data_IF_886383626741
#
_entry.id   IF_886383626741
#
_cell.length_a   1.000
_cell.length_b   1.000
_cell.length_c   1.000
_cell.angle_alpha   90.00
_cell.angle_beta   90.00
_cell.angle_gamma   90.00
#
_symmetry.space_group_name_H-M   'P 1'
#
loop_
_entity.id
_entity.type
_entity.pdbx_description
1 polymer ?
#
# COMPACT_ATOMS: atom_id res chain seq x y z
N UNK A 1 -10.30 27.66 -2.88
CA UNK A 1 -11.04 26.20 -2.45
C UNK A 1 -10.99 26.01 -0.81
N UNK A 2 -11.34 25.32 -0.15
CA UNK A 2 -11.02 25.02 1.10
C UNK A 2 -10.16 23.80 1.01
N UNK A 3 -9.03 24.11 1.63
CA UNK A 3 -8.23 22.65 1.82
C UNK A 3 -8.82 21.70 2.95
N UNK A 4 -8.19 20.29 2.85
CA UNK A 4 -8.65 19.40 3.74
C UNK A 4 -7.77 19.91 4.89
N UNK A 5 -8.00 20.04 6.18
CA UNK A 5 -6.79 20.50 6.83
C UNK A 5 -7.14 19.92 7.71
N UNK A 6 -6.46 18.55 8.80
CA UNK A 6 -6.54 18.41 10.04
C UNK A 6 -6.18 19.18 10.84
N UNK A 7 -6.63 18.88 13.03
CA UNK A 7 -6.37 19.50 13.68
C UNK A 7 -5.32 20.02 14.43
N UNK A 8 -4.42 19.23 13.43
CA UNK A 8 -2.58 19.79 13.73
C UNK A 8 -2.11 21.00 12.63
N UNK A 9 -3.07 21.17 11.69
CA UNK A 9 -2.59 22.22 10.68
C UNK A 9 -2.39 21.03 9.82
N UNK A 10 -1.95 19.99 9.38
CA UNK A 10 -1.95 19.17 8.03
C UNK A 10 -2.81 19.46 7.05
N UNK A 11 -2.12 19.73 6.18
CA UNK A 11 -3.15 19.20 4.60
C UNK A 11 -3.08 18.04 4.35
N UNK A 12 -4.59 17.36 3.87
CA UNK A 12 -4.59 15.76 3.61
C UNK A 12 -4.73 16.12 1.84
N UNK A 13 -2.99 15.45 1.63
CA UNK A 13 -3.21 15.04 0.54
C UNK A 13 -3.47 13.59 -0.49
N UNK A 14 -3.58 12.90 -0.04
CA UNK A 14 -3.39 11.59 0.01
C UNK A 14 -4.52 10.40 0.30
N UNK A 15 -5.14 10.06 -0.18
CA UNK A 15 -6.26 8.95 0.21
C UNK A 15 -5.68 7.73 -0.14
N UNK A 16 -5.91 6.86 0.77
CA UNK A 16 -5.62 5.12 1.02
C UNK A 16 -7.41 4.89 0.81
N UNK A 17 -7.88 4.03 -0.04
CA UNK A 17 -8.85 3.78 -0.54
C UNK A 17 -8.85 2.19 -0.83
N UNK A 18 -9.54 1.48 0.15
CA UNK A 18 -9.55 0.13 0.19
C UNK A 18 -10.96 -0.25 -0.89
N UNK A 19 -10.29 -1.09 -2.11
CA UNK A 19 -11.44 -1.07 -3.17
C UNK A 19 -12.27 -2.57 -2.71
N UNK A 20 -11.07 -3.25 -1.45
CA UNK A 20 -12.24 -4.46 -1.89
C UNK A 20 -11.47 -4.76 0.12
N UNK A 21 -12.59 -5.95 0.50
CA UNK A 21 -11.71 -6.82 1.69
C UNK A 21 -11.22 -8.06 1.34
N UNK A 22 -11.15 -8.68 0.28
CA UNK A 22 -11.40 -10.28 -0.61
C UNK A 22 -9.80 -9.67 -1.03
N UNK A 23 -8.68 -11.38 -0.38
CA UNK A 23 -7.57 -11.31 -1.20
C UNK A 23 -7.80 -12.83 -1.56
N UNK A 24 -6.32 -13.20 -2.35
CA UNK A 24 -6.40 -14.43 -2.76
C UNK A 24 -5.47 -15.10 -2.33
N UNK A 25 -4.38 -14.37 -1.06
CA UNK A 25 -3.39 -14.60 -0.03
C UNK A 25 -3.79 -14.72 1.17
N UNK A 26 -3.41 -15.52 1.78
CA UNK A 26 -3.60 -15.54 3.40
C UNK A 26 -2.28 -15.53 4.50
N UNK A 27 -1.35 -14.33 4.15
CA UNK A 27 -0.53 -13.69 4.46
C UNK A 27 -0.60 -13.96 6.24
N UNK A 28 0.44 -14.64 6.82
CA UNK A 28 0.64 -14.79 8.62
C UNK A 28 0.25 -13.60 9.07
N UNK A 29 0.89 -12.36 8.91
CA UNK A 29 1.36 -11.22 9.44
C UNK A 29 -0.54 -10.23 9.33
N UNK A 30 -1.05 -10.88 8.22
CA UNK A 30 -2.38 -10.15 7.82
C UNK A 30 -3.64 -10.58 7.77
N UNK A 31 -3.93 -12.15 7.88
CA UNK A 31 -5.15 -12.46 8.03
C UNK A 31 -5.23 -13.65 8.99
N UNK A 32 -6.10 -14.54 9.68
CA UNK A 32 -6.02 -16.04 9.94
C UNK A 32 -6.13 -16.77 8.12
N UNK A 33 -5.57 -18.26 9.12
CA UNK A 33 -5.38 -19.28 7.61
C UNK A 33 -6.79 -19.58 7.06
N UNK A 34 -7.83 -19.57 8.15
CA UNK A 34 -9.42 -19.87 7.50
C UNK A 34 -9.63 -18.52 6.82
N UNK A 35 -9.34 -17.35 6.71
CA UNK A 35 -9.47 -16.22 6.02
C UNK A 35 -10.50 -15.20 6.83
N UNK A 36 -10.87 -14.19 6.64
CA UNK A 36 -11.69 -13.08 7.12
C UNK A 36 -13.00 -13.46 6.67
N UNK A 37 -14.36 -12.90 7.82
CA UNK A 37 -15.69 -13.15 7.46
C UNK A 37 -15.60 -12.29 5.91
N UNK A 38 -16.67 -12.86 4.89
CA UNK A 38 -17.06 -11.50 3.97
C UNK A 38 -17.84 -11.03 4.05
N UNK A 39 -17.47 -9.91 3.80
CA UNK A 39 -18.33 -8.77 4.02
C UNK A 39 -19.51 -8.63 2.41
N UNK A 40 -20.50 -8.95 2.66
CA UNK A 40 -21.30 -8.71 1.78
C UNK A 40 -21.93 -7.89 0.61
N UNK A 41 -21.51 -8.38 -0.81
CA UNK A 41 -21.34 -6.81 -1.80
C UNK A 41 -22.31 -5.79 -1.53
N UNK A 42 -23.58 -5.85 -1.31
CA UNK A 42 -24.01 -4.56 -1.21
C UNK A 42 -23.63 -3.88 0.11
N UNK A 43 -22.64 -4.15 1.42
CA UNK A 43 -21.74 -3.90 1.97
C UNK A 43 -21.00 -3.10 1.53
N UNK A 44 -20.12 -3.31 0.36
CA UNK A 44 -19.50 -2.73 0.01
C UNK A 44 -19.67 -1.32 -1.39
N UNK A 45 -18.62 -0.22 -0.97
CA UNK A 45 -18.51 0.69 -2.08
C UNK A 45 -18.75 0.26 -3.46
N UNK A 46 -19.97 0.79 -4.17
CA UNK A 46 -19.72 0.58 -5.86
C UNK A 46 -18.16 1.43 -6.38
N UNK A 47 -17.78 1.11 -7.54
CA UNK A 47 -16.71 1.82 -8.00
C UNK A 47 -17.14 3.25 -8.54
N UNK A 48 -18.54 3.83 -9.11
CA UNK A 48 -19.38 4.77 -8.98
C UNK A 48 -19.61 5.59 -7.61
N UNK A 49 -19.70 5.23 -6.72
CA UNK A 49 -19.46 5.47 -5.29
C UNK A 49 -18.27 5.84 -4.80
N UNK A 50 -17.14 4.84 -5.25
CA UNK A 50 -15.72 5.17 -5.02
C UNK A 50 -14.98 6.24 -5.32
N UNK A 51 -15.58 6.86 -7.09
CA UNK A 51 -14.78 7.30 -7.84
C UNK A 51 -16.03 8.82 -7.35
N UNK A 52 -16.91 8.87 -7.00
CA UNK A 52 -17.74 10.30 -6.82
C UNK A 52 -16.89 10.89 -4.83
N UNK A 53 -16.45 9.88 -4.15
CA UNK A 53 -15.83 10.39 -3.10
C UNK A 53 -14.57 10.35 -3.08
N UNK A 54 -13.87 9.53 -4.66
CA UNK A 54 -12.00 10.70 -5.03
C UNK A 54 -12.69 12.22 -5.28
N UNK A 55 -13.83 12.44 -6.33
CA UNK A 55 -13.75 13.68 -6.91
C UNK A 55 -13.87 14.73 -6.11
N UNK A 56 -15.27 14.31 -4.86
CA UNK A 56 -15.35 15.44 -3.46
C UNK A 56 -13.83 15.38 -3.03
N UNK A 57 -12.87 14.36 -2.54
CA UNK A 57 -11.84 14.84 -2.18
C UNK A 57 -11.07 15.52 -3.18
N UNK A 58 -10.86 15.61 -4.50
CA UNK A 58 -9.93 16.42 -5.07
C UNK A 58 -10.04 17.30 -5.03
N UNK A 59 -11.95 17.97 -5.01
CA UNK A 59 -11.91 19.64 -5.10
C UNK A 59 -11.38 20.26 -3.66
N UNK A 60 -11.32 18.98 -2.65
CA UNK A 60 -10.57 19.61 -1.20
C UNK A 60 -8.92 19.38 -1.68
N UNK A 61 -8.38 19.04 -2.22
CA UNK A 61 -7.47 19.43 -2.39
C UNK A 61 -6.40 17.85 -2.44
N UNK A 62 -7.16 16.83 -2.55
CA UNK A 62 -6.51 15.62 -2.61
C UNK A 62 -6.04 15.18 -4.08
N UNK A 63 -4.61 14.98 -3.97
CA UNK A 63 -4.28 15.11 -5.58
C UNK A 63 -3.62 13.56 -5.64
N UNK A 64 -3.39 12.71 -4.88
CA UNK A 64 -2.94 11.32 -4.92
C UNK A 64 -3.94 10.53 -3.71
N UNK A 65 -4.17 9.34 -4.86
CA UNK A 65 -4.51 8.07 -4.38
C UNK A 65 -4.14 6.91 -4.62
N UNK A 66 -3.83 6.10 -3.65
CA UNK A 66 -3.16 4.73 -3.44
C UNK A 66 -4.68 3.38 -3.65
N UNK A 67 -4.72 2.85 -4.22
CA UNK A 67 -5.54 1.41 -3.91
C UNK A 67 -5.45 0.36 -3.53
N UNK A 68 -5.96 -0.15 -2.99
CA UNK A 68 -5.67 -1.37 -2.06
C UNK A 68 -6.79 -1.77 -1.12
N UNK A 69 -6.76 -3.05 -0.62
CA UNK A 69 -7.87 -3.46 0.02
C UNK A 69 -7.21 -5.03 0.80
N UNK A 70 -8.02 -6.04 0.44
CA UNK A 70 -7.67 -7.16 0.29
C UNK A 70 -6.47 -7.16 -0.96
N UNK A 71 -6.93 -7.85 -1.74
CA UNK A 71 -5.95 -7.54 -2.98
C UNK A 71 -7.16 -6.83 -4.28
N UNK A 72 -6.59 -5.61 -4.29
CA UNK A 72 -7.55 -5.11 -5.95
C UNK A 72 -7.73 -5.25 -7.04
N UNK A 73 -7.09 -6.71 -7.68
CA UNK A 73 -7.52 -7.29 -8.73
C UNK A 73 -8.13 -8.39 -8.33
N UNK A 74 -8.17 -8.91 -7.45
CA UNK A 74 -9.59 -9.86 -6.94
C UNK A 74 -10.92 -9.18 -7.54
N UNK A 75 -10.99 -7.80 -7.26
CA UNK A 75 -12.24 -7.18 -7.67
C UNK A 75 -12.66 -7.03 -9.27
N UNK A 76 -13.74 -7.81 -9.72
CA UNK A 76 -13.97 -7.64 -11.17
C UNK A 76 -14.02 -6.20 -11.61
N UNK A 77 -13.45 -5.86 -13.15
CA UNK A 77 -13.28 -4.61 -13.33
C UNK A 77 -12.67 -3.49 -12.58
N UNK A 78 -11.67 -3.90 -12.17
CA UNK A 78 -10.86 -3.27 -11.50
C UNK A 78 -9.96 -2.14 -11.82
N UNK A 79 -9.49 -2.47 -13.07
CA UNK A 79 -9.15 -1.84 -14.30
C UNK A 79 -9.95 -1.10 -15.27
N UNK A 80 -10.77 -1.06 -15.72
CA UNK A 80 -11.60 -0.35 -15.63
C UNK A 80 -12.23 0.96 -14.74
N UNK A 81 -12.03 0.49 -13.40
CA UNK A 81 -12.30 1.50 -12.14
C UNK A 81 -10.26 2.19 -12.32
N UNK A 82 -9.59 2.28 -12.75
CA UNK A 82 -8.18 2.81 -12.71
C UNK A 82 -8.71 3.53 -14.21
N UNK A 83 -9.23 3.37 -15.05
CA UNK A 83 -9.65 3.95 -16.41
C UNK A 83 -10.34 5.26 -16.02
N UNK A 84 -11.33 5.10 -15.41
CA UNK A 84 -12.66 5.97 -14.56
C UNK A 84 -11.95 7.10 -14.23
N UNK A 85 -10.66 6.77 -12.75
CA UNK A 85 -10.46 7.84 -12.10
C UNK A 85 -9.33 8.44 -12.99
N UNK A 86 -8.68 8.01 -14.36
CA UNK A 86 -7.56 8.62 -14.59
C UNK A 86 -8.23 10.06 -15.87
N UNK A 87 -9.63 10.00 -15.89
CA UNK A 87 -10.68 10.92 -16.18
C UNK A 87 -10.98 11.85 -15.10
N UNK A 88 -10.02 11.68 -14.04
CA UNK A 88 -10.43 13.18 -12.94
C UNK A 88 -9.28 13.99 -13.03
N UNK A 89 -9.31 14.82 -13.89
CA UNK A 89 -8.10 16.11 -14.02
C UNK A 89 -8.07 16.66 -13.45
N UNK A 90 -8.36 16.66 -11.57
CA UNK A 90 -7.86 17.21 -10.03
C UNK A 90 -6.73 15.81 -9.27
N UNK A 91 -6.76 14.66 -10.06
CA UNK A 91 -6.57 13.75 -9.81
C UNK A 91 -4.90 13.38 -10.28
N UNK A 92 -3.57 13.70 -9.95
CA UNK A 92 -2.41 13.88 -10.20
C UNK A 92 -1.89 12.40 -10.15
N UNK A 93 -1.99 11.55 -9.81
CA UNK A 93 -1.46 10.33 -8.85
C UNK A 93 -2.27 9.15 -8.67
N UNK A 94 -2.37 7.74 -9.33
CA UNK A 94 -2.83 6.68 -9.21
C UNK A 94 -1.46 5.83 -8.57
N UNK A 95 -1.71 5.16 -7.39
CA UNK A 95 -1.13 4.22 -6.94
C UNK A 95 -1.18 3.10 -6.57
N UNK A 96 -1.34 1.95 -6.73
CA UNK A 96 -1.40 0.52 -6.82
C UNK A 96 -0.70 0.04 -6.10
N UNK A 97 -1.26 -0.75 -4.81
CA UNK A 97 -0.49 -2.07 -3.67
C UNK A 97 -1.33 -3.01 -4.31
N UNK A 98 -0.63 -4.15 -4.69
CA UNK A 98 -1.16 -5.74 -5.26
C UNK A 98 0.43 -6.31 -4.35
N UNK A 99 -0.32 -7.42 -4.20
CA UNK A 99 0.32 -8.86 -4.03
C UNK A 99 1.07 -9.63 -5.67
N UNK A 100 0.57 -9.13 -6.57
CA UNK A 100 0.75 -9.29 -7.68
C UNK A 100 0.29 -10.47 -8.56
N UNK A 101 -0.46 -11.46 -8.12
CA UNK A 101 -0.48 -12.44 -8.43
C UNK A 101 -1.26 -12.51 -9.49
N UNK A 102 -2.04 -11.85 -9.33
CA UNK A 102 -3.46 -11.42 -10.86
C UNK A 102 -3.29 -9.93 -11.83
N UNK A 103 -2.37 -9.31 -11.52
CA UNK A 103 -1.84 -8.46 -12.17
C UNK A 103 -1.23 -8.75 -13.84
N UNK A 104 -0.66 -9.97 -13.96
CA UNK A 104 0.48 -9.78 -14.83
C UNK A 104 0.19 -10.05 -15.84
N UNK A 105 -1.35 -9.61 -16.41
CA UNK A 105 -2.30 -9.83 -17.63
C UNK A 105 -2.56 -8.70 -18.09
N UNK A 106 -2.75 -7.72 -17.17
CA UNK A 106 -3.50 -6.05 -16.99
C UNK A 106 -1.99 -5.27 -17.31
N UNK A 107 -0.78 -5.47 -17.09
CA UNK A 107 0.20 -4.23 -17.35
C UNK A 107 0.11 -3.49 -18.53
N UNK A 108 0.05 -4.13 -19.44
CA UNK A 108 0.03 -3.55 -21.14
C UNK A 108 -0.99 -2.09 -21.01
N UNK A 109 -2.07 -2.77 -19.93
CA UNK A 109 -3.53 -1.49 -20.26
C UNK A 109 -3.11 -0.61 -19.37
N UNK A 110 -2.55 -0.84 -17.80
CA UNK A 110 -2.07 -0.28 -16.97
C UNK A 110 -1.17 1.05 -17.27
N UNK A 111 -0.01 0.30 -18.03
CA UNK A 111 0.92 1.72 -18.67
C UNK A 111 0.30 2.56 -19.32
N UNK A 112 -0.61 2.57 -19.93
CA UNK A 112 -1.07 3.45 -21.17
C UNK A 112 -1.63 4.40 -20.06
N UNK A 113 -2.13 3.99 -18.96
CA UNK A 113 -2.64 5.43 -18.28
C UNK A 113 -1.82 6.10 -17.09
N UNK A 114 -1.71 7.47 -18.10
CA UNK A 114 -0.58 8.36 -17.47
C UNK A 114 -0.34 8.79 -16.03
N UNK A 115 -1.67 8.16 -15.72
CA UNK A 115 -1.94 9.12 -14.06
C UNK A 115 -1.71 7.38 -12.95
N UNK A 116 -1.42 6.52 -13.36
CA UNK A 116 -0.74 5.55 -12.89
C UNK A 116 0.88 5.84 -13.20
N UNK A 117 1.02 5.82 -11.51
CA UNK A 117 2.78 6.06 -11.49
C UNK A 117 3.57 4.56 -10.60
N UNK A 118 3.31 4.45 -9.86
CA UNK A 118 3.63 4.21 -8.54
C UNK A 118 2.84 2.91 -8.50
N UNK A 119 3.78 1.27 -8.63
CA UNK A 119 3.29 -0.21 -8.35
C UNK A 119 4.17 -0.58 -7.21
N UNK A 120 3.29 -0.59 -6.10
CA UNK A 120 3.85 -1.84 -4.73
C UNK A 120 3.71 -2.87 -4.98
N UNK A 121 4.91 -3.66 -5.22
CA UNK A 121 4.59 -5.16 -5.36
C UNK A 121 4.73 -5.30 -3.69
N UNK A 122 3.86 -6.27 -3.52
CA UNK A 122 4.13 -6.96 -1.80
C UNK A 122 5.04 -8.21 -2.09
N UNK A 123 6.09 -8.45 -1.48
CA UNK A 123 6.68 -9.56 -2.15
C UNK A 123 7.98 -9.85 -0.76
N UNK A 124 7.20 -10.63 0.44
CA UNK A 124 8.03 -11.06 1.92
C UNK A 124 9.13 -11.74 1.33
N UNK A 125 8.99 -12.64 0.24
CA UNK A 125 10.95 -13.11 0.14
C UNK A 125 10.46 -13.46 -0.98
N UNK A 126 12.16 -14.01 -1.70
CA UNK A 126 12.84 -14.96 -2.55
C UNK A 126 12.86 -16.23 -3.03
N UNK A 127 12.24 -16.84 -2.15
CA UNK A 127 12.19 -17.92 -1.57
C UNK A 127 10.70 -18.53 -1.84
N UNK A 128 10.67 -19.64 -3.30
CA UNK A 128 9.32 -20.17 -3.23
C UNK A 128 8.83 -20.60 -1.83
N UNK A 129 9.49 -21.14 -1.18
CA UNK A 129 8.91 -22.35 -0.21
C UNK A 129 8.87 -21.54 1.02
N UNK A 130 9.59 -20.32 1.69
CA UNK A 130 9.19 -19.31 2.12
C UNK A 130 8.18 -18.33 2.21
N UNK A 131 7.82 -17.91 0.70
CA UNK A 131 7.13 -17.09 0.33
C UNK A 131 5.32 -17.99 0.42
N UNK A 132 5.74 -19.35 -0.06
CA UNK A 132 4.44 -20.12 0.14
C UNK A 132 3.86 -19.88 1.66
N UNK A 133 4.79 -20.06 2.57
CA UNK A 133 4.96 -20.63 4.19
C UNK A 133 4.53 -18.72 4.47
N UNK A 134 4.81 -18.22 4.23
CA UNK A 134 4.29 -16.55 4.56
C UNK A 134 3.17 -16.78 4.13
N UNK A 135 2.47 -16.67 2.82
CA UNK A 135 1.19 -16.25 2.23
C UNK A 135 0.62 -17.52 2.47
N UNK A 136 0.62 -18.69 2.71
CA UNK A 136 0.02 -19.78 2.70
C UNK A 136 -0.97 -20.74 1.28
N UNK A 137 -0.03 -19.93 0.55
CA UNK A 137 -0.15 -20.38 -0.88
C UNK A 137 0.65 -19.98 -1.80
N UNK A 138 0.64 -21.42 -2.60
CA UNK A 138 1.96 -21.34 -3.74
C UNK A 138 1.17 -20.44 -5.07
N UNK A 139 1.50 -19.05 -5.16
CA UNK A 139 1.63 -17.94 -5.92
C UNK A 139 2.55 -16.93 -6.56
N UNK A 140 3.56 -18.00 -6.12
CA UNK A 140 5.42 -17.47 -6.40
C UNK A 140 5.56 -17.45 -8.12
N UNK A 141 5.40 -18.19 -8.30
CA UNK A 141 5.44 -18.53 -10.19
C UNK A 141 5.10 -16.91 -10.43
N UNK A 142 3.41 -16.84 -10.14
CA UNK A 142 2.46 -15.39 -10.52
C UNK A 142 3.04 -14.49 -10.75
N UNK A 143 3.25 -14.32 -9.34
CA UNK A 143 4.18 -13.23 -8.25
C UNK A 143 5.28 -12.97 -9.49
N UNK A 144 5.89 -13.93 -9.16
CA UNK A 144 7.67 -13.23 -9.74
C UNK A 144 7.65 -13.38 -11.26
N UNK A 145 6.60 -13.58 -12.20
CA UNK A 145 6.56 -13.14 -13.09
C UNK A 145 6.13 -12.14 -13.43
N UNK A 146 4.98 -11.32 -12.73
CA UNK A 146 4.58 -10.16 -12.49
C UNK A 146 5.77 -9.23 -12.10
N UNK A 147 6.85 -9.41 -11.40
CA UNK A 147 7.93 -8.74 -10.96
C UNK A 147 8.56 -8.54 -12.03
N UNK A 148 9.18 -9.64 -13.27
CA UNK A 148 9.93 -9.71 -14.61
C UNK A 148 9.32 -8.71 -15.47
N UNK A 149 7.51 -8.69 -15.55
CA UNK A 149 7.01 -7.58 -16.32
C UNK A 149 7.26 -6.58 -16.22
N UNK A 150 6.85 -6.35 -14.31
CA UNK A 150 7.27 -4.90 -14.11
C UNK A 150 8.19 -4.14 -14.21
N UNK A 151 9.55 -4.64 -13.77
CA UNK A 151 10.78 -4.38 -14.17
C UNK A 151 11.12 -3.84 -15.29
N UNK A 152 10.73 -4.36 -16.72
CA UNK A 152 10.65 -4.08 -18.13
C UNK A 152 9.55 -2.99 -18.40
N UNK A 153 8.75 -3.14 -17.45
CA UNK A 153 7.29 -1.39 -17.86
C UNK A 153 7.79 -0.15 -17.24
N UNK A 154 7.20 0.41 -18.06
CA UNK A 154 7.98 1.76 -17.04
C UNK A 154 6.96 2.58 -16.15
N UNK A 155 6.33 1.74 -15.38
CA UNK A 155 5.80 1.95 -14.12
C UNK A 155 6.74 2.22 -12.99
N UNK A 156 7.06 3.16 -12.51
CA UNK A 156 7.77 3.03 -10.65
C UNK A 156 7.74 1.60 -9.82
N UNK A 157 8.40 0.69 -9.80
CA UNK A 157 8.07 -0.23 -9.28
C UNK A 157 8.50 -0.64 -7.85
N UNK A 158 7.87 -0.32 -6.80
CA UNK A 158 8.44 -0.35 -5.52
C UNK A 158 7.95 -2.24 -4.61
N UNK A 159 9.22 -2.38 -4.22
CA UNK A 159 8.70 -4.05 -3.48
C UNK A 159 8.72 -3.52 -1.83
N UNK A 160 7.63 -4.13 -1.67
CA UNK A 160 7.00 -4.24 0.29
C UNK A 160 7.54 -5.22 0.60
N UNK A 161 8.36 -5.41 1.55
CA UNK A 161 8.76 -6.93 2.32
C UNK A 161 8.23 -6.48 4.00
N UNK A 162 7.73 -7.27 4.60
CA UNK A 162 7.29 -6.78 6.01
C UNK A 162 8.46 -8.18 6.47
N UNK A 163 9.23 -7.22 7.33
CA UNK A 163 10.07 -7.96 7.97
C UNK A 163 9.65 -8.86 9.00
N UNK A 164 9.66 -10.07 9.23
CA UNK A 164 9.39 -10.89 10.46
C UNK A 164 10.63 -11.99 10.98
N UNK A 165 10.53 -11.88 12.10
CA UNK A 165 11.65 -12.40 13.11
C UNK A 165 11.38 -13.61 13.36
N UNK A 166 12.53 -14.46 12.45
CA UNK A 166 12.94 -16.25 12.51
C UNK A 166 12.46 -16.64 11.32
N UNK A 167 11.60 -15.49 9.97
CA UNK A 167 10.92 -15.90 9.29
C UNK A 167 11.85 -15.86 7.62
N UNK A 168 11.77 -14.02 7.80
CA UNK A 168 12.92 -13.91 6.01
C UNK A 168 14.04 -12.92 6.21
N UNK A 169 14.19 -12.70 7.78
CA UNK A 169 14.98 -12.28 7.90
C UNK A 169 16.51 -11.83 7.29
N UNK A 170 16.90 -13.33 6.98
CA UNK A 170 17.83 -13.79 6.68
C UNK A 170 18.02 -13.43 4.92
N UNK A 171 16.70 -12.70 4.30
CA UNK A 171 16.94 -12.04 3.07
C UNK A 171 16.83 -10.53 2.96
N UNK A 172 16.98 -10.01 4.04
CA UNK A 172 17.27 -8.18 3.85
C UNK A 172 18.51 -8.09 3.35
N UNK A 173 19.79 -8.79 3.19
CA UNK A 173 20.79 -8.75 2.27
C UNK A 173 20.53 -9.24 0.71
N UNK A 174 19.64 -9.92 0.63
CA UNK A 174 19.54 -10.54 -0.85
C UNK A 174 18.57 -9.63 -1.47
N UNK A 175 17.85 -8.67 -0.82
CA UNK A 175 17.17 -8.12 -1.45
C UNK A 175 17.51 -6.73 -1.74
N UNK A 176 18.58 -5.99 -0.38
CA UNK A 176 19.61 -5.07 -1.13
C UNK A 176 20.26 -5.58 -2.50
N UNK A 177 20.98 -6.79 -2.75
CA UNK A 177 21.88 -6.90 -3.84
C UNK A 177 20.83 -7.25 -4.75
N UNK A 178 19.45 -7.59 -5.11
CA UNK A 178 18.27 -7.35 -5.67
C UNK A 178 18.69 -6.23 -6.56
N UNK A 179 18.52 -5.04 -6.22
CA UNK A 179 18.75 -4.22 -6.36
C UNK A 179 19.73 -3.44 -7.09
N UNK A 180 20.80 -4.27 -7.23
CA UNK A 180 22.15 -3.93 -7.74
C UNK A 180 22.05 -3.32 -9.32
N UNK A 181 21.47 -3.77 -9.99
CA UNK A 181 21.42 -4.22 -11.20
C UNK A 181 19.79 -3.44 -12.23
N UNK A 182 18.71 -3.51 -10.84
CA UNK A 182 17.90 -2.90 -11.09
C UNK A 182 17.19 -1.68 -10.78
N UNK A 183 16.27 -0.65 -11.27
CA UNK A 183 15.63 0.42 -10.74
C UNK A 183 14.61 0.42 -10.57
N UNK A 184 14.72 -0.29 -8.85
CA UNK A 184 13.49 -1.17 -8.19
C UNK A 184 14.11 -0.23 -6.86
N UNK A 185 12.84 0.16 -6.06
CA UNK A 185 12.78 0.82 -4.86
C UNK A 185 12.62 -0.23 -3.94
N UNK A 186 13.40 -1.35 -3.21
CA UNK A 186 12.76 -2.42 -1.80
C UNK A 186 12.47 -1.41 -1.16
N UNK A 187 11.28 -2.39 0.04
CA UNK A 187 10.99 -1.09 0.90
C UNK A 187 10.64 -2.48 2.36
N UNK A 188 11.47 -2.59 3.14
CA UNK A 188 11.41 -3.32 4.59
C UNK A 188 10.64 -2.47 5.17
N UNK A 189 9.40 -3.17 5.79
CA UNK A 189 8.40 -2.83 6.65
C UNK A 189 8.24 -3.45 8.01
N UNK A 190 8.51 -2.68 9.05
CA UNK A 190 8.18 -3.01 10.20
C UNK A 190 6.95 -3.92 10.74
N UNK A 191 7.34 -4.99 10.91
CA UNK A 191 5.89 -6.04 11.29
C UNK A 191 5.45 -5.56 12.20
N UNK A 192 4.07 -5.33 12.30
CA UNK A 192 2.93 -4.20 12.99
C UNK A 192 1.99 -5.66 13.52
N UNK A 193 1.43 -5.57 15.02
CA UNK A 193 0.44 -6.78 15.68
C UNK A 193 -0.80 -6.01 14.98
N UNK A 194 -1.46 -6.43 13.65
CA UNK A 194 -2.58 -5.89 12.90
C UNK A 194 -3.89 -7.06 13.70
N UNK A 195 -3.33 -8.23 14.02
CA UNK A 195 -4.55 -9.04 14.44
C UNK A 195 -5.23 -9.17 16.05
N UNK A 196 -5.38 -8.23 16.45
CA UNK A 196 -5.64 -8.23 17.98
C UNK A 196 -6.10 -10.04 18.82
N UNK A 197 -5.83 -10.97 18.33
CA UNK A 197 -5.86 -11.77 18.65
C UNK A 197 -4.16 -12.32 19.47
N UNK A 198 -4.18 -11.89 20.46
CA UNK A 198 -2.93 -12.93 20.86
C UNK A 198 -1.41 -11.53 20.54
N UNK A 199 -0.86 -11.37 21.54
CA UNK A 199 0.04 -11.25 22.30
C UNK A 199 0.55 -12.62 21.09
N UNK A 200 1.25 -12.65 20.39
CA UNK A 200 2.05 -13.45 19.98
C UNK A 200 3.67 -12.68 20.99
N UNK A 201 4.21 -13.50 21.62
CA UNK A 201 5.29 -12.93 22.59
C UNK A 201 6.05 -12.59 21.46
N UNK A 202 6.27 -10.74 21.88
CA UNK A 202 7.03 -10.24 20.99
C UNK A 202 8.39 -10.54 21.15
N UNK A 203 8.85 -12.05 19.97
CA UNK A 203 10.17 -12.14 19.46
C UNK A 203 10.76 -10.92 19.44
N UNK A 204 11.55 -10.76 19.57
CA UNK A 204 12.31 -9.52 18.96
C UNK A 204 12.22 -8.49 17.59
N UNK A 205 11.15 -7.31 17.90
CA UNK A 205 11.02 -6.82 16.57
C UNK A 205 12.04 -6.15 15.94
N UNK A 206 12.27 -6.77 14.66
CA UNK A 206 12.54 -5.60 14.11
C UNK A 206 12.57 -4.46 13.46
N UNK A 207 13.14 -3.83 14.34
CA UNK A 207 12.87 -2.57 13.92
C UNK A 207 13.60 -1.53 13.24
N UNK A 208 13.33 -0.42 12.32
CA UNK A 208 14.21 0.11 12.02
C UNK A 208 15.62 -0.09 11.84
N UNK A 209 16.40 -0.30 13.29
CA UNK A 209 17.44 -0.09 13.63
C UNK A 209 18.39 -0.77 13.36
N UNK A 210 17.90 -2.14 13.62
CA UNK A 210 17.80 -3.26 13.32
C UNK A 210 18.63 -3.86 11.80
N UNK A 211 17.20 -3.63 11.08
CA UNK A 211 17.18 -3.57 9.60
C UNK A 211 18.21 -3.04 9.10
N UNK A 212 18.51 -1.46 9.61
CA UNK A 212 19.46 -0.46 9.04
C UNK A 212 20.01 -1.33 9.09
N UNK A 213 21.08 -1.40 10.53
CA UNK A 213 22.32 -2.41 10.88
C UNK A 213 22.55 -3.63 10.17
N UNK A 214 21.84 -4.65 9.87
CA UNK A 214 21.78 -5.65 8.94
C UNK A 214 22.28 -5.12 7.70
N UNK A 215 21.49 -4.16 7.17
CA UNK A 215 21.57 -3.68 5.64
C UNK A 215 23.58 -3.28 5.36
N UNK A 216 23.77 -2.57 6.60
CA UNK A 216 24.72 -2.15 6.71
C UNK A 216 26.00 -3.07 6.83
N UNK A 217 25.59 -4.15 7.26
CA UNK A 217 27.35 -5.17 7.55
C UNK A 217 27.62 -5.08 5.95
N UNK A 218 27.16 -5.12 5.46
CA UNK A 218 27.96 -5.56 3.65
C UNK A 218 27.85 -4.44 2.91
N UNK A 219 26.71 -3.53 3.38
CA UNK A 219 26.73 -2.11 2.10
C UNK A 219 27.29 -0.83 2.64
N UNK A 220 27.60 0.19 1.95
CA UNK A 220 27.61 1.32 2.46
C UNK A 220 26.50 2.12 1.68
N UNK A 221 25.83 2.98 3.01
CA UNK A 221 24.27 3.03 3.04
C UNK A 221 24.57 4.96 2.92
N UNK A 222 24.03 5.97 2.13
CA UNK A 222 23.58 6.95 2.29
C UNK A 222 22.34 7.35 2.33
N UNK A 223 22.09 8.21 3.26
CA UNK A 223 20.77 8.83 3.36
C UNK A 223 19.94 9.58 2.47
N UNK A 224 18.91 9.60 2.24
CA UNK A 224 18.56 10.53 0.78
C UNK A 224 17.59 11.26 1.00
N UNK A 225 17.40 12.55 0.89
CA UNK A 225 16.20 13.49 1.21
C UNK A 225 15.14 12.91 1.24
N UNK A 226 14.24 12.97 1.77
CA UNK A 226 12.67 12.52 1.61
C UNK A 226 11.86 13.67 1.85
N UNK A 227 10.70 13.48 0.69
CA UNK A 227 9.52 14.38 1.39
C UNK A 227 8.80 14.12 2.61
N UNK A 228 8.74 15.00 3.15
CA UNK A 228 8.28 15.25 5.02
C UNK A 228 6.84 14.34 5.43
N UNK A 229 6.22 13.86 4.29
CA UNK A 229 5.20 13.38 4.22
C UNK A 229 5.71 12.14 3.90
N UNK A 230 6.62 11.53 3.30
CA UNK A 230 7.65 10.06 3.19
C UNK A 230 7.07 9.02 3.96
N UNK A 231 6.33 7.94 4.21
CA UNK A 231 6.58 6.78 5.00
C UNK A 231 8.36 6.07 4.95
N UNK A 232 8.62 6.18 4.06
CA UNK A 232 9.86 5.63 3.86
C UNK A 232 10.75 6.71 4.46
N UNK A 233 12.52 6.60 5.29
CA UNK A 233 13.28 6.75 4.78
C UNK A 233 14.15 6.20 4.21
N UNK A 234 14.41 6.57 3.00
CA UNK A 234 15.08 6.17 1.75
C UNK A 234 16.16 6.41 1.66
N UNK A 235 17.43 5.05 1.14
CA UNK A 235 18.98 5.28 1.19
C UNK A 235 19.40 4.88 -0.02
N UNK A 236 20.22 5.44 -0.77
CA UNK A 236 21.25 4.38 -1.82
C UNK A 236 21.83 3.69 -1.54
N UNK A 237 22.77 2.83 -1.89
CA UNK A 237 23.39 1.95 -1.75
C UNK A 237 24.93 1.94 -2.93
N UNK A 238 25.89 2.52 -2.53
CA UNK A 238 27.09 2.05 -3.54
C UNK A 238 27.02 1.46 -4.45
N UNK A 239 26.82 1.99 -5.46
CA UNK A 239 27.14 1.08 -7.28
C UNK A 239 25.69 0.01 -7.43
N UNK A 240 24.80 0.28 -6.59
CA UNK A 240 23.16 0.25 -7.12
C UNK A 240 22.53 1.38 -8.12
N UNK A 241 21.40 0.72 -8.72
CA UNK A 241 20.74 1.49 -9.59
C UNK A 241 19.28 1.56 -8.59
N UNK A 242 19.03 0.97 -8.38
CA UNK A 242 17.68 0.88 -7.48
C UNK A 242 18.51 1.65 -5.78
N UNK A 243 16.74 1.84 -5.13
CA UNK A 243 17.73 2.26 -3.59
C UNK A 243 16.50 1.34 -2.79
N UNK A 244 16.83 1.97 -1.42
CA UNK A 244 16.38 1.08 -0.56
C UNK A 244 15.60 2.02 0.42
N UNK A 245 14.59 1.11 0.68
CA UNK A 245 13.35 2.14 1.98
C UNK A 245 13.22 1.77 3.25
N UNK A 246 13.16 2.16 4.32
CA UNK A 246 12.94 1.46 5.96
C UNK A 246 11.34 2.13 5.96
N UNK A 247 10.79 1.66 6.51
CA UNK A 247 9.06 1.99 6.96
C UNK A 247 8.98 1.30 8.53
N UNK A 248 8.67 2.23 9.33
CA UNK A 248 9.13 2.72 10.94
C UNK A 248 7.53 2.57 10.99
N UNK A 249 6.99 1.23 10.68
CA UNK A 249 5.55 1.17 10.89
C UNK A 249 5.34 0.83 12.05
N UNK A 250 6.10 0.07 13.07
CA UNK A 250 5.31 -0.11 14.40
C UNK A 250 6.16 1.05 15.42
N UNK A 251 7.27 1.42 14.87
CA UNK A 251 8.61 2.42 15.87
C UNK A 251 6.96 3.83 15.82
N UNK A 252 6.39 4.00 14.86
CA UNK A 252 5.60 5.50 14.25
C UNK A 252 6.50 6.67 14.06
N UNK A 253 7.67 6.86 14.10
CA UNK A 253 8.68 7.75 13.64
C UNK A 253 7.63 8.77 12.78
N UNK A 254 6.97 8.30 11.54
CA UNK A 254 6.66 9.29 10.45
C UNK A 254 5.34 9.41 10.96
N UNK A 255 4.43 9.97 11.96
CA UNK A 255 3.41 10.51 12.25
C UNK A 255 2.83 11.66 12.17
N UNK A 256 4.25 12.34 12.72
CA UNK A 256 3.88 13.93 13.07
C UNK A 256 3.51 14.61 11.67
N UNK A 257 4.47 13.63 10.38
CA UNK A 257 4.13 14.25 8.84
C UNK A 257 2.97 13.87 7.69
N UNK A 258 2.35 12.61 8.27
CA UNK A 258 1.20 11.90 8.31
C UNK A 258 0.25 13.18 7.30
N UNK A 259 -0.51 12.87 5.84
CA UNK A 259 -1.11 13.66 5.05
C UNK A 259 -2.33 12.56 4.73
N UNK A 260 -2.27 11.48 5.46
CA UNK A 260 -3.04 10.65 4.82
C UNK A 260 -4.54 10.55 5.41
N UNK A 261 -5.09 10.35 4.84
CA UNK A 261 -6.63 9.66 5.30
C UNK A 261 -6.81 8.32 4.60
N UNK A 262 -7.79 7.60 5.18
CA UNK A 262 -8.33 6.14 4.49
C UNK A 262 -9.94 6.33 4.26
N UNK A 263 -9.79 5.39 3.57
CA UNK A 263 -11.87 5.25 3.27
C UNK A 263 -11.18 3.42 2.94
N UNK A 264 -12.32 2.61 3.74
CA UNK A 264 -12.37 1.17 4.15
C UNK A 264 -13.73 1.08 2.23
N UNK A 265 -13.26 -0.54 2.04
CA UNK A 265 -14.28 -0.84 1.67
C UNK A 265 -14.89 -0.84 1.32
N UNK A 266 -16.07 -1.02 2.43
CA UNK A 266 -17.31 -0.49 3.41
C UNK A 266 -17.47 0.78 3.24
N UNK A 267 -16.73 1.61 2.97
CA UNK A 267 -17.17 3.28 3.38
C UNK A 267 -16.54 4.26 4.48
N UNK A 268 -15.88 3.44 5.44
CA UNK A 268 -15.68 3.95 6.75
C UNK A 268 -14.69 4.38 6.38
N UNK A 269 -14.53 6.14 6.78
CA UNK A 269 -13.37 6.96 6.88
C UNK A 269 -12.46 6.89 8.21
N UNK A 270 -11.20 6.71 7.78
CA UNK A 270 -10.49 6.95 9.43
C UNK A 270 -9.56 7.71 8.80
N UNK A 271 -8.54 8.66 9.75
CA UNK A 271 -7.64 9.34 9.85
C UNK A 271 -6.27 8.96 10.40
N UNK A 272 -6.27 7.42 10.99
CA UNK A 272 -5.53 6.68 10.85
C UNK A 272 -5.62 5.33 10.87
N UNK A 273 -4.37 4.81 10.45
CA UNK A 273 -4.22 2.88 10.52
C UNK A 273 -4.94 2.59 11.81
N UNK A 274 -4.79 3.44 13.36
CA UNK A 274 -4.87 3.03 14.07
C UNK A 274 -6.49 3.47 14.20
N UNK A 275 -7.11 4.01 13.94
CA UNK A 275 -8.33 4.76 14.02
C UNK A 275 -9.26 3.52 13.75
N UNK A 276 -10.73 3.42 14.47
CA UNK A 276 -11.42 2.42 14.68
C UNK A 276 -12.37 3.12 13.09
N UNK A 277 -12.46 4.57 13.06
CA UNK A 277 -13.66 5.06 12.10
C UNK A 277 -14.49 6.32 12.55
N UNK A 278 -14.35 7.15 11.67
CA UNK A 278 -15.31 8.28 12.45
C UNK A 278 -16.70 8.33 11.90
N UNK A 279 -16.96 8.20 10.80
CA UNK A 279 -18.12 8.10 10.08
C UNK A 279 -18.24 7.13 8.58
N UNK A 280 -19.16 6.89 8.58
CA UNK A 280 -19.49 5.76 7.25
C UNK A 280 -19.99 6.86 6.15
N UNK A 281 -19.00 6.92 4.82
CA UNK A 281 -19.39 7.71 3.82
C UNK A 281 -20.43 7.06 3.12
N UNK A 282 -20.41 5.56 2.76
CA UNK A 282 -21.16 5.15 2.10
C UNK A 282 -22.83 5.46 2.78
N UNK A 283 -23.02 5.24 3.89
CA UNK A 283 -24.21 5.42 4.38
C UNK A 283 -24.59 6.85 4.23
N UNK A 284 -24.38 7.76 4.06
CA UNK A 284 -24.68 9.16 3.87
C UNK A 284 -24.94 9.46 2.70
N UNK A 285 -24.31 8.51 1.66
CA UNK A 285 -24.26 8.68 -0.17
C UNK A 285 -25.91 7.95 -0.52
N UNK A 286 -25.65 6.87 0.23
CA UNK A 286 -27.38 6.38 -0.36
C UNK A 286 -27.89 6.70 0.44
N UNK A 287 -28.44 7.32 1.76
CA UNK A 287 -29.25 8.48 2.09
C UNK A 287 -29.33 9.69 1.84
N UNK A 288 -28.84 9.60 0.24
CA UNK A 288 -29.48 11.11 -0.71
C UNK A 288 -28.63 12.22 -0.71
N UNK A 289 -27.45 12.32 0.25
CA UNK A 289 -26.07 13.74 0.50
C UNK A 289 -25.92 13.55 -0.78
N UNK A 290 -25.66 15.27 -0.71
CA UNK A 290 -25.16 15.75 -2.17
C UNK A 290 -23.85 16.27 -1.99
N UNK A 291 -22.86 16.07 -3.10
CA UNK A 291 -21.21 16.42 -3.03
C UNK A 291 -21.03 17.47 -1.83
N UNK A 292 -21.73 18.77 -1.65
CA UNK A 292 -21.60 19.27 -0.62
C UNK A 292 -21.78 19.20 0.73
N UNK A 293 -23.11 18.15 1.20
CA UNK A 293 -23.08 17.53 2.39
C UNK A 293 -21.80 16.40 2.48
N UNK A 294 -21.14 15.75 1.76
CA UNK A 294 -19.94 15.15 1.60
C UNK A 294 -19.32 16.00 2.19
N UNK A 295 -18.92 17.07 1.04
CA UNK A 295 -17.94 18.30 1.73
C UNK A 295 -17.68 18.52 3.14
N UNK A 296 -18.86 18.92 3.31
CA UNK A 296 -19.06 19.42 4.80
C UNK A 296 -18.81 18.13 5.73
N UNK A 297 -18.59 17.52 5.67
CA UNK A 297 -18.29 16.02 6.50
C UNK A 297 -16.69 16.22 6.80
N UNK A 298 -15.97 16.53 5.91
CA UNK A 298 -14.28 16.63 6.51
C UNK A 298 -13.86 17.87 6.82
#
# INVERSE_FOLDING_TARGET
MSKLVDNFGRQMEYVRLAVTDRCNLRCQYCMPAQGIDIVPRQELLTFKEMYRLIRVLTELGVHKVRLTGGEPFVRKDFVGFLEMLSHNDLLEAINITTNGALISQHIDRIEKLEKVKDINLSIDSLSREKFAKITRRDAFSEVYKTLELLEKSSLNLKLNIVVQSGVNTDEIVDFVRFTKNKNVAVRFIEEMPFNGKGQREMQENWTFKKILNEIKTEFNVRELVSEKSSTSRNYAIDNHLGTVGIIPAFTRTICNNCNRIRITSTGTFKNCLFDDGVFNLRDFMRKGASNEDLKALF
#
